data_IF_823584726459
#
_entry.id   IF_823584726459
#
_cell.length_a   1.000
_cell.length_b   1.000
_cell.length_c   1.000
_cell.angle_alpha   90.00
_cell.angle_beta   90.00
_cell.angle_gamma   90.00
#
_symmetry.space_group_name_H-M   'P 1'
#
loop_
_entity.id
_entity.type
_entity.pdbx_description
1 polymer ?
#
# COMPACT_ATOMS: atom_id res chain seq x y z
N UNK A 1 2.69 -20.49 38.19
CA UNK A 1 3.54 -21.53 38.09
C UNK A 1 3.72 -21.81 36.65
N UNK A 2 2.61 -21.39 35.93
CA UNK A 2 2.67 -21.64 34.15
C UNK A 2 3.46 -20.53 33.83
N UNK A 3 3.60 -19.36 33.51
CA UNK A 3 4.60 -18.55 33.85
C UNK A 3 5.95 -18.86 33.90
N UNK A 4 6.65 -18.93 34.97
CA UNK A 4 7.67 -19.47 35.01
C UNK A 4 8.21 -20.41 34.51
N UNK A 5 7.78 -21.88 34.30
CA UNK A 5 7.48 -22.90 33.82
C UNK A 5 7.42 -22.98 32.27
N UNK A 6 6.81 -21.78 31.45
CA UNK A 6 7.03 -20.52 30.10
C UNK A 6 8.52 -20.79 29.93
N UNK A 7 9.03 -19.34 30.85
CA UNK A 7 10.28 -18.81 30.50
C UNK A 7 11.52 -20.11 30.52
N UNK A 8 11.15 -21.02 31.91
CA UNK A 8 12.28 -21.79 31.70
C UNK A 8 12.34 -22.81 30.55
N UNK A 9 11.28 -23.12 29.55
CA UNK A 9 11.15 -23.72 28.63
C UNK A 9 11.65 -22.89 27.10
N UNK A 10 11.63 -22.05 27.32
CA UNK A 10 11.96 -20.96 26.89
C UNK A 10 13.80 -20.55 26.85
N UNK A 11 14.36 -20.50 28.00
CA UNK A 11 15.45 -20.45 28.25
C UNK A 11 16.80 -21.64 27.33
N UNK A 12 16.17 -23.20 27.63
CA UNK A 12 16.31 -23.79 27.01
C UNK A 12 16.50 -24.36 25.83
N UNK A 13 15.98 -23.29 24.65
CA UNK A 13 15.79 -23.53 23.48
C UNK A 13 17.50 -22.64 22.93
N UNK A 14 17.31 -22.63 21.79
CA UNK A 14 18.27 -21.48 21.06
C UNK A 14 17.44 -20.45 20.77
N UNK A 15 18.45 -19.26 21.11
CA UNK A 15 17.60 -17.95 20.74
C UNK A 15 17.32 -17.47 19.40
N UNK A 16 16.67 -16.46 18.80
CA UNK A 16 16.89 -16.50 17.40
C UNK A 16 17.80 -15.47 17.11
N UNK A 17 17.67 -15.52 15.85
CA UNK A 17 18.99 -15.15 15.17
C UNK A 17 18.63 -13.50 15.23
N UNK A 18 19.82 -12.85 15.64
CA UNK A 18 19.50 -11.20 16.06
C UNK A 18 19.53 -10.49 14.64
N UNK A 19 18.84 -9.17 14.84
CA UNK A 19 18.53 -8.36 13.71
C UNK A 19 19.30 -7.76 13.11
N UNK A 20 20.56 -8.06 13.41
CA UNK A 20 21.87 -7.31 12.65
C UNK A 20 22.59 -8.54 12.04
N UNK A 21 22.17 -9.67 12.24
CA UNK A 21 22.75 -10.83 10.78
C UNK A 21 21.45 -11.72 10.24
N UNK A 22 22.56 -11.61 8.87
CA UNK A 22 21.68 -12.20 7.80
C UNK A 22 21.60 -13.90 8.06
N UNK A 23 20.61 -14.37 8.06
CA UNK A 23 20.24 -15.82 7.58
C UNK A 23 21.58 -16.57 6.07
N UNK A 24 21.17 -17.60 6.06
CA UNK A 24 21.99 -17.81 4.57
C UNK A 24 20.87 -17.77 3.79
N UNK A 25 19.33 -17.54 3.75
CA UNK A 25 18.31 -17.63 2.69
C UNK A 25 18.32 -16.04 2.30
N UNK A 26 18.83 -15.06 3.24
CA UNK A 26 18.66 -13.60 3.01
C UNK A 26 20.25 -13.61 2.34
N UNK A 27 21.12 -13.78 2.53
CA UNK A 27 22.35 -13.54 2.11
C UNK A 27 22.56 -14.42 0.24
N UNK A 28 21.89 -15.63 0.32
CA UNK A 28 22.07 -16.38 -1.06
C UNK A 28 20.78 -15.04 -1.94
N UNK A 29 19.30 -14.84 -1.46
CA UNK A 29 18.82 -14.11 -2.17
C UNK A 29 19.70 -12.82 -2.45
N UNK A 30 20.34 -11.99 -1.46
CA UNK A 30 21.09 -10.90 -2.22
C UNK A 30 22.33 -11.09 -3.07
N UNK A 31 22.81 -12.12 -2.90
CA UNK A 31 23.91 -12.63 -3.54
C UNK A 31 23.41 -12.75 -4.87
N UNK A 32 22.20 -13.63 -5.20
CA UNK A 32 22.01 -14.40 -6.68
C UNK A 32 21.31 -12.97 -7.25
N UNK A 33 20.45 -11.67 -6.51
CA UNK A 33 19.87 -10.40 -6.99
C UNK A 33 21.34 -9.49 -7.66
N UNK A 34 22.12 -9.38 -6.60
CA UNK A 34 23.64 -8.80 -7.30
C UNK A 34 24.35 -9.80 -8.67
N UNK A 35 24.02 -11.07 -8.66
CA UNK A 35 24.63 -11.58 -9.49
C UNK A 35 23.98 -10.97 -10.75
N UNK A 36 22.58 -11.10 -10.24
CA UNK A 36 21.78 -11.30 -11.47
C UNK A 36 21.88 -9.56 -12.22
N UNK A 37 22.04 -8.69 -11.32
CA UNK A 37 22.56 -6.83 -11.61
C UNK A 37 24.06 -7.02 -12.55
N UNK A 38 24.96 -8.04 -12.09
CA UNK A 38 25.95 -7.87 -12.60
C UNK A 38 25.97 -8.68 -14.17
N UNK A 39 25.50 -9.71 -14.34
CA UNK A 39 25.41 -10.50 -15.49
C UNK A 39 24.24 -9.31 -16.54
N UNK A 40 23.28 -8.55 -15.92
CA UNK A 40 22.71 -7.84 -16.78
C UNK A 40 23.37 -6.84 -17.80
N UNK A 41 24.19 -5.63 -16.54
CA UNK A 41 24.68 -4.85 -16.59
C UNK A 41 25.69 -5.71 -17.88
N UNK A 42 26.38 -6.41 -17.72
CA UNK A 42 27.98 -7.06 -18.58
C UNK A 42 27.01 -7.42 -19.61
N UNK A 43 26.24 -8.40 -19.74
CA UNK A 43 25.41 -8.26 -20.47
C UNK A 43 24.79 -6.85 -21.75
N UNK A 44 24.89 -5.70 -20.89
CA UNK A 44 24.37 -4.85 -21.73
C UNK A 44 25.71 -4.19 -22.50
N UNK A 45 26.77 -4.32 -22.23
CA UNK A 45 28.19 -3.89 -22.55
C UNK A 45 28.99 -5.26 -23.34
N UNK A 46 28.55 -6.31 -22.93
CA UNK A 46 29.47 -7.25 -23.65
C UNK A 46 28.54 -8.01 -25.11
N UNK A 47 26.89 -8.55 -25.01
CA UNK A 47 26.44 -9.03 -25.62
C UNK A 47 24.73 -8.12 -26.03
N UNK A 48 24.66 -6.63 -26.54
CA UNK A 48 23.71 -6.38 -26.23
C UNK A 48 22.04 -6.64 -26.79
N UNK A 49 22.74 -7.47 -28.03
CA UNK A 49 21.31 -7.65 -29.00
C UNK A 49 21.03 -8.72 -28.79
N UNK A 50 22.19 -9.65 -27.85
CA UNK A 50 21.02 -11.13 -27.84
C UNK A 50 20.78 -10.52 -26.06
N UNK A 51 21.21 -10.26 -25.41
CA UNK A 51 20.19 -10.20 -24.40
C UNK A 51 18.83 -9.07 -23.77
N UNK A 52 19.13 -8.05 -24.55
CA UNK A 52 18.18 -6.90 -24.59
C UNK A 52 17.03 -7.21 -25.67
N UNK A 53 17.83 -6.81 -27.00
CA UNK A 53 16.99 -6.94 -28.30
C UNK A 53 16.14 -8.74 -28.02
N UNK A 54 16.82 -9.50 -28.30
CA UNK A 54 16.41 -10.61 -28.91
C UNK A 54 15.89 -11.60 -27.14
N UNK A 55 16.31 -11.00 -25.89
CA UNK A 55 16.24 -11.52 -24.51
C UNK A 55 14.97 -10.58 -23.75
N UNK A 56 15.28 -9.76 -23.17
CA UNK A 56 14.57 -9.21 -22.54
C UNK A 56 13.41 -8.34 -23.36
N UNK A 57 13.31 -7.64 -24.35
CA UNK A 57 12.47 -6.88 -25.14
C UNK A 57 11.44 -7.56 -24.72
N UNK A 58 11.09 -8.86 -25.79
CA UNK A 58 10.29 -9.31 -25.96
C UNK A 58 9.22 -9.72 -25.21
N UNK A 59 10.00 -10.50 -24.03
CA UNK A 59 9.36 -10.85 -22.67
C UNK A 59 8.87 -10.14 -21.49
N UNK A 60 9.38 -8.78 -21.65
CA UNK A 60 9.31 -7.43 -20.41
C UNK A 60 9.13 -6.55 -20.94
N UNK A 61 9.80 -5.83 -22.36
CA UNK A 61 9.35 -4.52 -22.60
C UNK A 61 8.41 -4.62 -23.73
N UNK A 62 8.74 -5.35 -24.38
CA UNK A 62 7.22 -4.99 -25.57
C UNK A 62 5.68 -5.19 -25.10
N UNK A 63 5.66 -6.60 -23.77
CA UNK A 63 4.10 -5.95 -22.91
C UNK A 63 4.19 -4.79 -22.12
N UNK A 64 5.29 -4.24 -21.55
CA UNK A 64 5.06 -2.84 -21.07
C UNK A 64 4.89 -1.78 -21.97
N UNK A 65 5.43 -1.55 -22.81
CA UNK A 65 4.84 -1.14 -23.86
C UNK A 65 3.78 -0.83 -24.71
N UNK A 66 3.83 -2.31 -24.71
CA UNK A 66 2.28 -2.04 -25.32
C UNK A 66 0.89 -2.21 -24.05
N UNK A 67 1.21 -2.06 -22.75
CA UNK A 67 0.23 -1.49 -21.52
C UNK A 67 0.64 0.14 -21.66
N UNK A 68 1.86 0.46 -21.64
CA UNK A 68 2.02 2.07 -21.88
C UNK A 68 1.35 2.54 -23.29
N UNK A 69 0.91 1.89 -24.27
CA UNK A 69 0.60 2.74 -25.52
C UNK A 69 -1.00 3.52 -25.18
N UNK A 70 -1.04 4.36 -26.31
CA UNK A 70 -2.70 5.37 -25.95
C UNK A 70 -4.00 4.29 -25.78
N UNK A 71 -3.89 3.25 -25.61
CA UNK A 71 -5.47 2.48 -25.03
C UNK A 71 -5.28 2.15 -23.89
N UNK A 72 -3.97 1.80 -23.37
CA UNK A 72 -4.01 0.77 -22.23
C UNK A 72 -4.86 -0.43 -21.58
N UNK A 73 -4.30 -1.38 -23.17
CA UNK A 73 -5.42 -2.65 -23.21
C UNK A 73 -4.61 -4.13 -23.73
N UNK A 74 -3.52 -3.86 -22.96
CA UNK A 74 -2.99 -4.99 -23.00
C UNK A 74 -2.99 -6.32 -22.08
N UNK A 75 -3.37 -7.06 -22.24
CA UNK A 75 -3.82 -8.36 -20.76
C UNK A 75 -3.00 -9.52 -20.68
N UNK A 76 -2.69 -9.32 -19.46
CA UNK A 76 -1.27 -10.11 -18.73
C UNK A 76 -1.42 -11.44 -19.12
N UNK A 77 -0.02 -12.18 -19.50
CA UNK A 77 0.36 -13.68 -19.79
C UNK A 77 0.88 -14.72 -18.43
N UNK A 78 0.23 -15.76 -18.42
CA UNK A 78 0.75 -16.92 -17.03
C UNK A 78 2.16 -16.17 -17.14
N UNK A 79 3.37 -16.21 -17.78
CA UNK A 79 4.63 -15.94 -17.87
C UNK A 79 4.85 -14.84 -17.17
N UNK A 80 4.29 -13.45 -17.51
CA UNK A 80 4.28 -11.97 -17.11
C UNK A 80 3.76 -11.97 -16.01
N UNK A 81 3.21 -12.76 -15.23
CA UNK A 81 2.05 -13.06 -13.92
C UNK A 81 3.60 -13.59 -13.28
N UNK A 82 4.07 -14.53 -13.35
CA UNK A 82 5.12 -15.60 -12.87
C UNK A 82 6.03 -14.65 -12.57
N UNK A 83 6.62 -13.94 -13.57
CA UNK A 83 8.15 -13.51 -13.84
C UNK A 83 7.93 -12.19 -12.58
N UNK A 84 6.57 -11.36 -12.79
CA UNK A 84 6.12 -10.42 -11.50
C UNK A 84 5.87 -10.60 -10.22
N UNK A 85 5.27 -12.07 -10.24
CA UNK A 85 5.30 -12.39 -8.34
C UNK A 85 6.37 -13.09 -8.02
N UNK A 86 7.50 -13.64 -8.73
CA UNK A 86 8.53 -14.01 -8.38
C UNK A 86 9.54 -13.18 -7.93
N UNK A 87 10.11 -11.84 -8.83
CA UNK A 87 10.48 -11.09 -8.46
C UNK A 87 10.33 -9.99 -7.19
N UNK A 88 9.03 -9.77 -7.10
CA UNK A 88 8.19 -9.26 -5.77
C UNK A 88 8.15 -9.91 -4.57
N UNK A 89 8.01 -11.67 -4.33
CA UNK A 89 8.60 -12.01 -3.39
C UNK A 89 10.36 -11.83 -2.98
N UNK A 90 11.22 -12.25 -4.17
CA UNK A 90 12.71 -11.83 -3.85
C UNK A 90 12.85 -11.06 -3.40
N UNK A 91 11.88 -9.46 -3.73
CA UNK A 91 12.43 -8.07 -3.42
C UNK A 91 12.04 -8.25 -1.26
N UNK A 92 10.73 -8.83 -1.62
CA UNK A 92 10.66 -8.46 0.20
C UNK A 92 11.33 -9.46 0.81
N UNK A 93 12.16 -10.23 0.50
CA UNK A 93 12.81 -11.13 1.36
C UNK A 93 14.07 -10.18 1.45
N UNK A 94 14.29 -9.65 0.35
CA UNK A 94 15.67 -8.71 0.34
C UNK A 94 15.45 -7.32 1.43
N UNK A 95 14.36 -6.97 0.91
CA UNK A 95 14.16 -5.38 1.69
C UNK A 95 13.74 -5.42 3.12
N UNK A 96 13.27 -6.84 3.38
CA UNK A 96 12.85 -6.77 4.87
C UNK A 96 14.16 -6.85 5.40
N UNK A 97 15.39 -7.62 5.15
CA UNK A 97 16.42 -8.11 5.66
C UNK A 97 17.31 -6.47 5.82
N UNK A 98 16.77 -5.76 4.92
CA UNK A 98 17.62 -4.80 4.20
C UNK A 98 17.37 -3.74 5.46
N UNK A 99 16.13 -3.46 5.72
CA UNK A 99 14.94 -2.67 6.27
C UNK A 99 15.25 -3.41 7.95
N UNK A 100 15.62 -4.57 8.58
CA UNK A 100 15.77 -4.61 9.74
C UNK A 100 16.93 -3.98 10.05
N UNK A 101 18.26 -4.83 9.39
CA UNK A 101 19.55 -4.38 9.53
C UNK A 101 19.80 -2.60 9.59
N UNK A 102 18.90 -2.18 9.00
CA UNK A 102 18.93 -0.62 9.21
C UNK A 102 17.82 0.07 10.16
N UNK A 103 17.85 -0.92 10.92
CA UNK A 103 17.16 -0.56 12.14
C UNK A 103 15.64 0.46 11.59
N UNK A 104 15.13 0.35 10.88
CA UNK A 104 14.19 1.22 10.26
C UNK A 104 12.58 1.17 11.19
N UNK A 105 11.88 1.88 11.25
CA UNK A 105 10.67 1.71 11.70
C UNK A 105 9.94 0.49 11.19
N UNK A 106 9.34 -0.23 12.31
CA UNK A 106 8.45 -1.46 11.26
C UNK A 106 7.15 -1.41 12.34
N UNK A 107 6.69 -0.39 13.00
CA UNK A 107 5.57 -0.44 14.14
C UNK A 107 4.32 0.28 13.20
N UNK A 108 3.02 -0.22 14.33
CA UNK A 108 1.71 0.64 13.66
C UNK A 108 1.75 2.32 12.57
N UNK A 109 2.69 2.99 13.72
CA UNK A 109 3.09 4.07 12.96
C UNK A 109 3.56 4.41 11.50
N UNK A 110 4.57 3.47 11.45
CA UNK A 110 4.86 3.32 10.03
C UNK A 110 4.07 2.68 8.74
N UNK A 111 3.34 1.57 9.57
CA UNK A 111 1.99 1.31 8.65
C UNK A 111 1.01 2.17 8.23
N UNK A 112 0.77 3.28 9.05
CA UNK A 112 -0.37 4.25 8.69
C UNK A 112 0.35 5.49 7.57
N UNK A 113 2.04 5.62 7.97
CA UNK A 113 2.77 6.37 7.07
C UNK A 113 2.31 6.02 5.60
N UNK A 114 2.54 4.32 5.47
CA UNK A 114 2.57 3.72 4.38
C UNK A 114 1.46 3.17 3.41
N UNK A 115 0.59 3.09 4.48
CA UNK A 115 -0.80 3.64 4.01
C UNK A 115 -1.44 4.79 3.43
N UNK A 116 -0.91 5.89 3.25
CA UNK A 116 -1.16 7.33 2.84
C UNK A 116 -0.50 7.40 1.61
N UNK A 117 1.10 6.73 1.76
CA UNK A 117 1.48 6.57 -0.07
C UNK A 117 1.17 5.46 -0.80
N UNK A 118 0.34 4.17 -0.32
CA UNK A 118 -0.56 3.66 -1.37
C UNK A 118 -1.81 4.35 -1.73
N UNK A 119 -2.24 5.13 -0.91
CA UNK A 119 -3.74 5.83 -1.63
C UNK A 119 -3.39 7.38 -2.21
N UNK A 120 -1.81 7.41 -2.67
CA UNK A 120 -1.05 8.50 -3.46
C UNK A 120 -1.02 7.88 -5.15
N UNK A 121 -0.92 6.89 -5.20
CA UNK A 121 -0.66 6.45 -6.38
C UNK A 121 -1.69 6.71 -7.31
N UNK A 122 -2.98 5.96 -6.52
CA UNK A 122 -4.45 5.62 -7.50
C UNK A 122 -4.77 7.33 -7.18
N UNK A 123 -4.79 7.90 -6.63
CA UNK A 123 -5.32 9.80 -6.55
C UNK A 123 -4.61 10.45 -7.97
N UNK A 124 -3.35 9.84 -7.94
CA UNK A 124 -2.48 10.69 -9.01
C UNK A 124 -3.24 9.94 -10.46
N UNK A 125 -3.33 8.55 -10.36
CA UNK A 125 -4.10 8.06 -11.29
C UNK A 125 -5.47 7.95 -11.85
N UNK A 126 -6.16 8.84 -11.09
CA UNK A 126 -7.68 9.03 -11.82
C UNK A 126 -7.79 10.29 -12.30
N UNK A 127 -6.72 10.90 -12.05
CA UNK A 127 -6.14 12.55 -13.19
C UNK A 127 -5.79 12.14 -14.42
N UNK A 128 -4.78 11.04 -14.42
CA UNK A 128 -4.21 10.50 -15.77
C UNK A 128 -5.65 9.99 -16.57
N UNK A 129 -6.15 9.06 -15.46
CA UNK A 129 -7.04 8.50 -16.25
C UNK A 129 -8.55 9.69 -16.93
N UNK A 130 -8.50 11.00 -16.30
CA UNK A 130 -9.27 11.96 -16.77
C UNK A 130 -8.63 12.68 -17.61
N UNK A 131 -7.21 12.18 -18.07
CA UNK A 131 -6.54 13.33 -19.55
C UNK A 131 -6.24 15.06 -18.26
N UNK A 132 -6.08 14.90 -17.44
CA UNK A 132 -5.75 15.63 -16.67
C UNK A 132 -4.30 16.72 -17.16
N UNK A 133 -2.99 15.47 -17.79
CA UNK A 133 -1.41 16.27 -17.44
C UNK A 133 -1.57 15.71 -19.04
N UNK A 134 -0.23 16.62 -19.44
CA UNK A 134 -0.40 16.83 -20.54
C UNK A 134 0.75 15.58 -21.45
N UNK A 135 0.14 15.56 -22.76
CA UNK A 135 0.73 14.43 -23.65
C UNK A 135 2.25 14.18 -23.37
N UNK A 136 3.14 15.04 -22.83
CA UNK A 136 4.64 14.88 -22.45
C UNK A 136 4.70 14.31 -21.18
N UNK A 137 4.00 14.41 -20.28
CA UNK A 137 3.71 14.36 -18.59
C UNK A 137 2.98 12.95 -18.34
N UNK A 138 1.88 12.56 -19.30
CA UNK A 138 1.05 11.59 -19.07
C UNK A 138 1.88 10.11 -18.85
N UNK A 139 2.78 9.57 -19.23
CA UNK A 139 4.01 9.01 -19.63
C UNK A 139 4.24 8.60 -18.39
N UNK A 140 4.65 9.50 -17.04
CA UNK A 140 4.81 9.30 -16.07
C UNK A 140 3.92 9.30 -15.16
N UNK A 141 2.68 9.06 -15.39
CA UNK A 141 1.65 8.80 -14.55
C UNK A 141 1.10 7.33 -14.90
N UNK A 142 1.52 7.16 -16.04
CA UNK A 142 1.06 5.24 -16.74
C UNK A 142 2.08 4.18 -16.04
N UNK A 143 1.64 3.39 -15.91
CA UNK A 143 2.71 2.01 -15.59
C UNK A 143 3.96 1.40 -16.18
N UNK A 144 4.95 1.48 -15.66
CA UNK A 144 5.34 1.36 -14.21
C UNK A 144 6.17 2.55 -14.23
N UNK A 145 6.24 3.84 -14.70
CA UNK A 145 6.76 4.63 -13.83
C UNK A 145 6.43 5.51 -12.94
N UNK A 146 4.87 5.36 -12.52
CA UNK A 146 4.10 5.86 -11.66
C UNK A 146 4.91 5.86 -10.38
N UNK A 147 4.94 4.35 -10.28
CA UNK A 147 5.39 3.74 -9.18
C UNK A 147 7.06 3.91 -8.91
N UNK A 148 7.44 4.16 -9.90
CA UNK A 148 9.01 4.56 -9.56
C UNK A 148 9.36 6.15 -9.04
N UNK A 149 9.17 6.70 -9.65
CA UNK A 149 9.20 8.24 -9.02
C UNK A 149 8.13 8.41 -8.11
N UNK A 150 7.18 8.29 -7.59
CA UNK A 150 6.82 8.13 -6.57
C UNK A 150 7.48 7.09 -5.18
N UNK A 151 8.14 6.28 -6.01
CA UNK A 151 9.13 5.87 -4.54
C UNK A 151 10.37 6.37 -4.51
N UNK A 152 10.40 6.88 -5.57
CA UNK A 152 11.48 8.18 -5.35
C UNK A 152 11.14 9.18 -4.55
N UNK A 153 10.20 9.92 -4.40
CA UNK A 153 9.47 10.88 -3.52
C UNK A 153 9.22 10.12 -2.29
N UNK A 154 8.99 9.13 -1.79
CA UNK A 154 8.84 8.11 -0.76
C UNK A 154 10.08 8.26 -0.28
N UNK A 155 11.38 7.51 -1.07
CA UNK A 155 12.51 7.64 -0.36
C UNK A 155 12.90 8.85 0.09
N UNK A 156 13.12 9.88 -1.16
CA UNK A 156 13.45 11.17 -0.83
C UNK A 156 13.22 11.67 0.63
N UNK A 157 11.76 11.83 0.80
CA UNK A 157 10.89 12.22 1.80
C UNK A 157 11.59 11.50 3.15
N UNK A 158 11.22 10.14 3.16
CA UNK A 158 11.99 9.38 4.03
C UNK A 158 13.67 9.50 4.71
N UNK A 159 14.92 9.56 3.52
CA UNK A 159 16.39 9.94 4.11
C UNK A 159 16.47 11.07 4.35
N UNK A 160 16.22 12.46 3.47
CA UNK A 160 15.77 13.70 4.18
C UNK A 160 15.00 14.07 5.76
N UNK A 161 14.14 12.81 6.14
CA UNK A 161 13.44 13.28 7.11
C UNK A 161 14.51 12.47 8.25
N UNK A 162 15.08 11.31 7.89
CA UNK A 162 16.63 10.92 8.97
C UNK A 162 17.65 11.47 8.56
N UNK A 163 17.83 12.58 7.77
CA UNK A 163 18.94 13.02 7.96
C UNK A 163 19.13 14.19 8.52
N UNK A 164 17.95 14.78 8.01
CA UNK A 164 17.73 16.36 9.25
C UNK A 164 17.24 15.89 10.80
N UNK A 165 16.35 15.30 11.12
CA UNK A 165 16.10 15.03 12.31
C UNK A 165 15.46 13.80 13.02
N UNK A 166 16.45 12.60 12.50
CA UNK A 166 16.67 11.29 13.02
C UNK A 166 17.57 11.42 13.94
N UNK A 167 18.89 12.70 14.06
CA UNK A 167 19.49 12.82 15.51
C UNK A 167 18.68 13.31 16.71
N UNK A 168 17.69 13.50 16.52
CA UNK A 168 16.70 13.95 17.75
C UNK A 168 15.65 12.67 17.96
N UNK A 169 15.17 11.92 17.67
CA UNK A 169 14.10 10.19 17.38
C UNK A 169 14.00 10.19 19.20
N UNK A 170 15.86 10.15 19.70
CA UNK A 170 14.81 9.29 20.90
C UNK A 170 15.10 10.79 22.62
N UNK A 171 14.79 12.12 21.30
CA UNK A 171 14.64 13.43 22.40
C UNK A 171 13.03 13.08 23.22
N UNK A 172 13.40 13.31 24.52
CA UNK A 172 11.91 13.59 25.01
C UNK A 172 11.43 15.17 25.39
N UNK A 173 12.42 15.65 25.43
CA UNK A 173 12.06 17.31 25.53
C UNK A 173 11.05 17.80 24.42
N UNK A 174 10.68 19.03 24.91
CA UNK A 174 9.52 20.05 24.21
C UNK A 174 10.67 20.68 23.43
N UNK A 175 11.87 20.89 23.95
CA UNK A 175 12.80 21.74 23.05
C UNK A 175 12.89 21.00 21.88
N UNK A 176 13.51 19.88 22.14
CA UNK A 176 14.21 18.94 21.07
C UNK A 176 12.92 18.77 19.91
N UNK A 177 11.66 18.65 20.31
CA UNK A 177 10.55 18.10 19.18
C UNK A 177 10.46 19.93 19.17
N UNK A 178 10.44 20.90 19.29
CA UNK A 178 10.49 22.02 18.61
C UNK A 178 11.78 22.04 17.55
N UNK A 179 13.32 21.18 17.77
CA UNK A 179 14.00 21.46 16.81
C UNK A 179 13.76 20.59 15.76
N UNK A 180 13.09 19.15 15.76
CA UNK A 180 12.62 18.84 15.01
C UNK A 180 12.12 19.42 14.29
N UNK A 181 10.35 19.86 14.44
CA UNK A 181 9.54 20.84 13.55
C UNK A 181 9.88 21.90 12.81
N UNK A 182 10.91 22.50 13.52
CA UNK A 182 11.54 24.09 13.14
C UNK A 182 12.48 23.12 11.85
N UNK A 183 13.25 22.25 11.92
CA UNK A 183 13.90 21.68 11.00
C UNK A 183 13.13 21.20 9.58
N UNK A 184 12.14 20.34 10.08
CA UNK A 184 11.89 19.40 9.46
C UNK A 184 10.54 19.81 8.84
N UNK A 185 9.82 20.88 9.34
CA UNK A 185 8.06 21.62 8.58
C UNK A 185 8.54 22.47 7.40
N UNK A 186 9.43 23.16 7.36
CA UNK A 186 9.52 24.35 6.13
C UNK A 186 9.99 23.25 5.01
N UNK A 187 11.12 21.90 5.22
CA UNK A 187 11.79 21.44 3.81
C UNK A 187 10.39 20.48 3.45
N UNK A 188 9.59 19.61 4.29
CA UNK A 188 8.26 19.18 3.87
C UNK A 188 7.64 19.87 3.07
N UNK A 189 7.23 21.22 3.93
CA UNK A 189 6.51 22.50 3.14
C UNK A 189 7.05 22.64 1.72
N UNK A 190 8.02 22.89 1.38
CA UNK A 190 8.62 23.14 0.39
C UNK A 190 8.87 21.79 -0.77
N UNK A 191 9.07 20.65 -0.08
CA UNK A 191 8.85 19.19 -1.18
C UNK A 191 7.65 19.56 -2.10
N UNK A 192 6.85 19.41 -0.97
CA UNK A 192 5.23 19.35 -1.25
C UNK A 192 5.03 20.53 -2.38
N UNK A 193 5.38 21.76 -1.84
CA UNK A 193 5.56 23.05 -3.50
C UNK A 193 6.24 21.94 -4.21
N UNK A 194 7.41 22.35 -4.54
CA UNK A 194 7.99 21.35 -5.27
C UNK A 194 6.97 20.20 -6.12
N UNK A 195 6.41 19.47 -5.28
CA UNK A 195 5.60 18.17 -6.01
C UNK A 195 4.67 18.56 -6.52
N UNK A 196 3.81 19.76 -6.11
CA UNK A 196 2.68 20.39 -7.11
C UNK A 196 3.02 20.98 -7.87
N UNK A 197 4.32 21.77 -8.15
CA UNK A 197 4.57 22.60 -9.49
C UNK A 197 5.57 21.78 -10.60
N UNK A 198 6.12 20.85 -9.88
CA UNK A 198 6.41 19.70 -11.13
C UNK A 198 5.79 18.60 -11.40
N UNK A 199 4.45 18.41 -10.64
CA UNK A 199 3.52 17.24 -11.04
C UNK A 199 2.12 18.16 -11.95
N UNK A 200 1.81 19.03 -11.07
CA UNK A 200 0.72 19.70 -11.16
C UNK A 200 0.43 20.96 -12.13
N UNK A 201 1.02 21.77 -11.99
CA UNK A 201 0.88 23.04 -12.41
C UNK A 201 1.33 22.89 -13.92
N UNK A 202 2.04 21.93 -14.70
CA UNK A 202 2.27 22.16 -16.12
C UNK A 202 0.94 21.74 -16.60
N UNK A 203 -0.03 21.01 -16.11
CA UNK A 203 -1.45 20.78 -16.30
C UNK A 203 -2.38 21.78 -16.53
N UNK A 204 -2.35 22.98 -15.93
CA UNK A 204 -3.02 24.06 -16.44
C UNK A 204 -2.71 24.88 -17.16
N UNK A 205 -1.74 25.21 -17.76
CA UNK A 205 -1.47 25.53 -19.33
C UNK A 205 -2.45 25.31 -20.34
N UNK A 206 -2.91 23.73 -20.54
CA UNK A 206 -3.31 23.45 -21.61
C UNK A 206 -5.25 23.04 -21.27
N UNK A 207 -5.49 23.81 -19.68
CA UNK A 207 -6.52 23.59 -19.51
C UNK A 207 -6.97 24.80 -18.64
N UNK A 208 -6.94 25.96 -20.11
CA UNK A 208 -6.80 27.40 -19.67
C UNK A 208 -8.24 27.98 -18.86
N UNK A 209 -9.66 26.80 -19.51
CA UNK A 209 -11.15 27.52 -19.04
C UNK A 209 -10.99 26.87 -17.59
N UNK A 210 -10.27 26.03 -16.95
CA UNK A 210 -9.98 25.56 -15.61
C UNK A 210 -9.85 26.40 -14.65
N UNK A 211 -11.27 26.17 -13.61
CA UNK A 211 -11.69 26.92 -12.48
C UNK A 211 -9.96 26.80 -11.50
N UNK A 212 -9.75 28.20 -10.47
CA UNK A 212 -8.51 27.77 -9.61
C UNK A 212 -9.06 27.56 -8.58
N UNK A 213 -10.27 27.43 -7.89
CA UNK A 213 -10.66 27.95 -6.77
C UNK A 213 -10.54 26.31 -6.10
N UNK A 214 -10.91 25.28 -6.41
CA UNK A 214 -10.37 23.79 -6.10
C UNK A 214 -8.66 23.69 -5.87
N UNK A 215 -7.97 23.84 -6.96
CA UNK A 215 -6.37 24.00 -7.13
C UNK A 215 -5.82 24.85 -6.13
N UNK A 216 -6.52 26.03 -5.23
CA UNK A 216 -5.92 26.66 -4.29
C UNK A 216 -6.34 26.61 -2.89
N UNK A 217 -7.56 26.17 -3.15
CA UNK A 217 -8.06 25.77 -1.65
C UNK A 217 -7.95 24.34 -1.44
N UNK A 218 -7.14 23.36 -2.02
CA UNK A 218 -6.72 21.76 -1.78
C UNK A 218 -5.67 22.10 -1.69
N UNK A 219 -4.30 23.30 -2.12
CA UNK A 219 -2.88 23.56 -1.69
C UNK A 219 -2.98 24.36 -0.38
N UNK A 220 -3.80 25.33 0.06
CA UNK A 220 -4.07 25.31 1.36
C UNK A 220 -4.44 24.19 2.18
N UNK A 221 -5.44 23.32 2.24
CA UNK A 221 -6.06 22.61 3.18
C UNK A 221 -4.50 21.04 3.10
N UNK A 222 -3.77 20.72 1.37
CA UNK A 222 -2.16 20.52 2.30
C UNK A 222 -1.61 20.64 2.90
N UNK A 223 -1.53 22.11 2.71
CA UNK A 223 -0.12 22.51 3.70
C UNK A 223 -0.93 22.25 5.25
N UNK A 224 -1.78 22.49 5.19
CA UNK A 224 -2.66 22.61 6.92
C UNK A 224 -2.71 21.27 6.90
N UNK A 225 -3.12 20.18 6.53
CA UNK A 225 -3.03 18.35 6.73
C UNK A 225 -1.35 18.10 7.38
N UNK A 226 -0.50 18.64 6.50
CA UNK A 226 1.04 18.28 6.53
C UNK A 226 1.08 19.17 7.94
N UNK A 227 1.59 20.33 8.02
CA UNK A 227 1.13 21.05 9.40
C UNK A 227 0.35 20.60 10.64
N UNK A 228 -0.74 19.85 9.99
CA UNK A 228 -1.61 19.42 11.51
C UNK A 228 -1.06 18.05 11.66
N UNK A 229 -0.56 17.30 10.92
CA UNK A 229 -0.18 15.91 11.03
C UNK A 229 1.20 16.14 11.42
N UNK A 230 2.13 17.02 11.86
CA UNK A 230 3.61 17.07 12.00
C UNK A 230 2.77 17.85 13.42
N UNK A 231 1.81 18.50 13.76
CA UNK A 231 1.73 19.00 15.13
C UNK A 231 1.35 17.86 16.48
N UNK A 232 0.73 16.70 15.59
CA UNK A 232 -0.16 15.71 15.98
C UNK A 232 0.68 14.45 16.40
N UNK A 233 2.00 14.31 15.47
CA UNK A 233 2.91 13.21 15.43
C UNK A 233 4.34 13.09 16.28
N UNK A 234 4.41 14.31 17.55
CA UNK A 234 5.15 14.39 18.60
C UNK A 234 5.55 13.14 19.20
N UNK A 235 6.99 13.06 19.37
CA UNK A 235 7.67 11.58 19.39
C UNK A 235 7.69 10.55 18.63
N UNK A 236 6.97 10.85 17.61
CA UNK A 236 7.24 9.61 16.16
C UNK A 236 8.66 9.62 15.43
N UNK A 237 9.12 8.33 15.35
CA UNK A 237 10.41 9.00 14.47
C UNK A 237 10.37 9.85 13.14
N UNK A 238 11.45 10.27 13.24
CA UNK A 238 11.73 11.47 12.07
C UNK A 238 10.77 10.67 10.61
N UNK A 239 11.40 9.55 10.39
CA UNK A 239 10.98 9.03 9.03
C UNK A 239 9.61 8.89 8.76
N UNK A 240 9.07 8.16 9.72
CA UNK A 240 7.98 7.80 10.04
C UNK A 240 6.62 9.33 9.74
N UNK A 241 6.92 10.02 10.69
CA UNK A 241 6.22 11.41 11.01
C UNK A 241 6.35 12.09 9.47
N UNK A 242 7.80 12.47 8.54
CA UNK A 242 7.79 12.87 7.49
C UNK A 242 7.06 11.93 6.68
N UNK A 243 7.08 11.14 6.42
CA UNK A 243 6.55 10.04 5.24
C UNK A 243 5.17 10.43 5.95
N UNK A 244 4.34 10.58 6.57
CA UNK A 244 3.05 10.32 7.22
C UNK A 244 2.39 11.67 6.40
N UNK A 245 3.12 12.81 7.54
CA UNK A 245 3.15 13.88 6.72
C UNK A 245 2.82 14.78 5.45
N UNK A 246 3.93 14.24 4.70
CA UNK A 246 4.08 14.68 2.99
C UNK A 246 3.20 13.64 2.76
N UNK A 247 3.01 12.15 2.83
CA UNK A 247 2.01 11.25 1.64
C UNK A 247 0.54 11.98 2.37
N UNK A 248 0.29 11.87 3.36
CA UNK A 248 -1.59 12.56 3.21
C UNK A 248 -1.70 13.87 2.91
N UNK A 249 -0.92 14.54 2.97
CA UNK A 249 -0.87 16.45 2.19
C UNK A 249 -0.84 15.82 0.52
N UNK A 250 -0.44 15.32 0.03
CA UNK A 250 -0.23 14.83 -1.46
C UNK A 250 -1.65 14.05 -2.15
N UNK A 251 -2.05 13.71 -0.89
CA UNK A 251 -3.50 12.59 -0.97
C UNK A 251 -4.45 13.84 -0.93
N UNK A 252 -4.51 14.70 0.12
CA UNK A 252 -5.35 15.53 -0.16
C UNK A 252 -5.33 16.58 -1.38
N UNK A 253 -3.92 16.86 -2.05
CA UNK A 253 -3.60 17.58 -3.02
C UNK A 253 -4.28 17.23 -4.27
N UNK A 254 -3.96 15.64 -4.61
CA UNK A 254 -4.88 15.27 -5.72
C UNK A 254 -6.51 14.57 -5.80
N UNK A 255 -7.00 14.54 -4.37
CA UNK A 255 -8.24 14.72 -4.12
C UNK A 255 -8.85 15.81 -4.72
N UNK A 256 -7.95 16.97 -4.37
CA UNK A 256 -8.68 18.71 -4.88
C UNK A 256 -8.74 18.66 -6.01
N UNK A 257 -7.47 17.92 -7.06
CA UNK A 257 -7.58 18.04 -8.14
C UNK A 257 -9.28 17.32 -8.98
N UNK A 258 -9.31 16.04 -8.35
CA UNK A 258 -10.69 15.31 -8.48
C UNK A 258 -11.71 16.56 -8.29
N UNK A 259 -11.79 16.99 -7.39
CA UNK A 259 -13.17 18.26 -6.80
C UNK A 259 -12.96 19.00 -7.86
N UNK A 260 -11.70 19.92 -8.51
CA UNK A 260 -11.57 20.43 -9.68
C UNK A 260 -11.86 20.35 -11.22
N UNK A 261 -11.77 18.80 -11.28
CA UNK A 261 -12.38 18.17 -12.11
C UNK A 261 -13.73 18.25 -12.22
N UNK A 262 -14.54 17.92 -11.51
CA UNK A 262 -15.92 17.62 -10.98
C UNK A 262 -16.15 19.48 -11.56
N UNK A 263 -15.72 19.95 -10.69
CA UNK A 263 -16.28 21.40 -11.07
C UNK A 263 -16.57 22.08 -12.22
N UNK A 264 -15.30 21.93 -13.19
CA UNK A 264 -15.21 22.61 -14.16
C UNK A 264 -14.43 21.19 -14.60
N UNK A 265 -15.12 20.54 -15.74
CA UNK A 265 -15.09 19.69 -16.70
C UNK A 265 -14.41 19.34 -17.79
N UNK A 266 -13.05 19.22 -18.13
CA UNK A 266 -12.61 19.95 -19.67
C UNK A 266 -13.08 18.06 -20.72
N UNK A 267 -12.91 18.51 -22.21
CA UNK A 267 -13.53 16.88 -23.14
C UNK A 267 -11.87 16.14 -22.73
N UNK A 268 -12.15 15.22 -23.22
CA UNK A 268 -11.51 14.16 -22.72
C UNK A 268 -11.37 13.28 -24.25
N UNK A 269 -10.69 12.86 -24.49
CA UNK A 269 -10.33 12.14 -25.47
C UNK A 269 -10.82 10.42 -25.58
N UNK A 270 -11.82 10.07 -24.26
CA UNK A 270 -11.82 8.64 -24.42
C UNK A 270 -13.36 8.83 -24.69
N UNK A 271 -13.95 10.28 -24.90
CA UNK A 271 -15.62 10.25 -24.87
C UNK A 271 -16.56 9.51 -24.29
N UNK A 272 -16.01 9.13 -22.97
CA UNK A 272 -17.12 8.50 -21.97
C UNK A 272 -17.54 9.12 -20.87
N UNK A 273 -18.23 10.40 -21.65
CA UNK A 273 -18.77 11.19 -20.37
C UNK A 273 -20.20 10.62 -20.40
N UNK A 274 -20.07 10.44 -18.90
CA UNK A 274 -21.14 9.56 -18.00
C UNK A 274 -22.10 10.99 -17.77
N UNK A 275 -23.57 10.73 -18.52
CA UNK A 275 -24.35 11.97 -18.28
C UNK A 275 -24.28 12.18 -17.01
N UNK A 276 -24.82 11.66 -16.03
CA UNK A 276 -24.76 12.00 -14.41
C UNK A 276 -23.56 10.94 -13.82
N UNK A 277 -22.88 11.83 -12.99
CA UNK A 277 -21.74 11.46 -12.56
C UNK A 277 -22.18 11.23 -10.71
N UNK A 278 -22.95 9.17 -10.44
CA UNK A 278 -23.95 9.77 -8.90
C UNK A 278 -22.17 9.25 -7.72
N UNK A 279 -22.89 10.20 -6.75
CA UNK A 279 -22.10 9.78 -5.46
C UNK A 279 -22.33 8.60 -4.90
N UNK A 280 -23.44 7.84 -5.58
CA UNK A 280 -23.82 6.92 -4.08
C UNK A 280 -22.77 5.98 -4.23
N UNK A 281 -22.34 5.25 -5.33
CA UNK A 281 -20.72 4.25 -5.39
C UNK A 281 -20.10 4.31 -4.29
N UNK A 282 -19.73 5.70 -3.87
CA UNK A 282 -18.53 6.25 -2.86
C UNK A 282 -19.20 5.53 -1.42
N UNK A 283 -20.13 5.68 -1.19
CA UNK A 283 -20.89 5.41 0.08
C UNK A 283 -21.54 3.74 0.34
N UNK A 284 -21.33 3.38 -1.07
CA UNK A 284 -20.90 1.44 -1.23
C UNK A 284 -19.52 1.23 -0.89
N UNK A 285 -18.78 1.81 -2.01
CA UNK A 285 -17.45 1.13 -2.19
C UNK A 285 -16.71 1.83 -0.71
N UNK A 286 -17.14 3.03 -0.39
CA UNK A 286 -15.76 3.49 0.72
C UNK A 286 -16.49 2.67 2.33
N UNK A 287 -18.14 3.10 2.12
CA UNK A 287 -18.43 2.75 3.55
C UNK A 287 -18.96 1.64 4.20
N UNK A 288 -19.02 0.38 3.52
CA UNK A 288 -19.42 -0.85 3.89
C UNK A 288 -18.00 -1.12 4.21
N UNK A 289 -16.73 -1.38 3.23
CA UNK A 289 -15.94 -1.39 3.99
C UNK A 289 -15.29 -0.77 5.39
N UNK A 290 -15.72 0.27 5.72
CA UNK A 290 -15.54 0.88 6.55
C UNK A 290 -16.43 0.78 8.40
N UNK A 291 -17.42 0.45 7.74
CA UNK A 291 -18.71 -0.70 9.31
C UNK A 291 -17.90 -1.60 9.13
N UNK A 292 -17.51 -2.64 8.36
CA UNK A 292 -16.56 -3.79 8.52
C UNK A 292 -15.55 -3.51 9.40
N UNK A 293 -14.68 -2.47 9.15
CA UNK A 293 -13.20 -2.37 10.04
C UNK A 293 -14.06 -1.77 11.06
N UNK A 294 -14.89 -1.19 11.27
CA UNK A 294 -15.61 -0.47 12.54
C UNK A 294 -15.50 -1.56 13.53
N UNK A 295 -16.36 -2.92 12.89
CA UNK A 295 -16.76 -3.51 14.01
C UNK A 295 -15.50 -4.59 14.43
N UNK A 296 -14.49 -4.86 13.80
CA UNK A 296 -13.41 -5.48 13.92
C UNK A 296 -12.74 -4.75 14.85
N UNK A 297 -12.61 -3.55 14.33
CA UNK A 297 -11.96 -2.47 15.34
C UNK A 297 -12.32 -2.50 16.96
N UNK A 298 -14.01 -2.79 16.70
CA UNK A 298 -14.87 -2.58 18.63
C UNK A 298 -14.20 -4.11 19.11
N UNK A 299 -14.15 -5.46 17.82
CA UNK A 299 -13.68 -6.29 18.66
C UNK A 299 -12.43 -7.03 19.17
N UNK A 300 -11.11 -6.19 18.83
CA UNK A 300 -10.14 -6.30 18.62
C UNK A 300 -9.47 -5.22 19.84
N UNK A 301 -9.96 -3.81 20.46
CA UNK A 301 -9.61 -2.44 20.64
C UNK A 301 -9.23 -3.05 22.16
N UNK A 302 -9.73 -3.71 22.87
CA UNK A 302 -9.24 -3.80 24.56
C UNK A 302 -8.39 -4.68 24.40
N UNK A 303 -8.27 -5.77 23.97
CA UNK A 303 -6.58 -7.03 24.11
C UNK A 303 -5.95 -5.96 23.44
N UNK A 304 -5.93 -5.59 22.08
CA UNK A 304 -4.66 -4.54 21.68
C UNK A 304 -3.94 -3.78 22.70
N UNK A 305 -4.71 -2.80 23.73
CA UNK A 305 -4.83 -1.98 24.45
C UNK A 305 -3.72 -2.45 25.65
N UNK A 306 -4.16 -4.15 25.53
CA UNK A 306 -3.59 -4.67 27.12
C UNK A 306 -2.67 -5.03 26.69
N UNK A 307 -2.49 -5.65 25.62
CA UNK A 307 -1.17 -6.61 25.03
C UNK A 307 -0.08 -5.23 25.20
N UNK A 308 -0.05 -3.53 24.33
CA UNK A 308 0.58 -3.31 24.16
C UNK A 308 0.78 -1.96 25.64
N UNK A 309 0.05 -2.72 26.83
CA UNK A 309 0.35 -2.26 27.85
C UNK A 309 1.64 -3.19 28.44
N UNK A 310 1.36 -4.29 28.03
CA UNK A 310 2.07 -5.51 28.38
C UNK A 310 3.99 -5.46 27.89
N UNK A 311 3.96 -4.34 27.08
CA UNK A 311 5.11 -4.10 26.21
C UNK A 311 5.25 -5.02 25.15
N UNK A 312 4.61 -5.40 24.27
CA UNK A 312 4.17 -6.67 23.50
C UNK A 312 3.76 -6.32 22.27
N UNK A 313 3.69 -6.86 21.17
CA UNK A 313 2.98 -6.51 19.64
C UNK A 313 2.07 -7.69 19.31
N UNK A 314 0.94 -7.67 18.69
CA UNK A 314 0.02 -8.62 18.42
C UNK A 314 0.55 -9.23 17.55
N UNK A 315 0.39 -10.56 17.52
CA UNK A 315 0.97 -11.44 16.64
C UNK A 315 2.79 -11.53 16.32
N UNK A 316 3.48 -10.86 17.20
CA UNK A 316 4.85 -11.08 17.32
C UNK A 316 5.54 -11.75 18.38
N UNK A 317 6.11 -12.64 18.42
CA UNK A 317 6.71 -12.88 19.71
C UNK A 317 7.70 -12.17 20.34
N UNK A 318 8.34 -13.01 21.94
CA UNK A 318 8.99 -11.59 22.31
C UNK A 318 10.02 -11.99 22.02
N UNK A 319 10.95 -10.97 22.07
CA UNK A 319 12.57 -10.67 21.71
C UNK A 319 13.15 -12.22 21.96
N UNK A 320 14.20 -12.32 21.06
CA UNK A 320 15.25 -13.60 21.42
C UNK A 320 14.35 -15.07 21.47
N UNK A 321 13.14 -15.15 21.13
CA UNK A 321 11.97 -16.45 21.14
C UNK A 321 11.93 -16.54 19.82
N UNK A 322 12.36 -17.92 19.30
CA UNK A 322 12.35 -18.49 18.05
C UNK A 322 10.82 -19.37 18.43
N UNK A 323 9.92 -19.36 16.99
CA UNK A 323 8.24 -20.10 16.44
C UNK A 323 8.75 -21.30 17.23
N UNK A 324 10.06 -21.94 16.86
CA UNK A 324 9.65 -23.30 17.05
C UNK A 324 9.46 -23.75 19.06
N UNK A 325 10.50 -22.61 19.59
CA UNK A 325 10.61 -23.11 20.80
C UNK A 325 9.25 -22.62 21.17
N UNK A 326 8.48 -21.86 20.72
CA UNK A 326 7.34 -21.32 21.27
C UNK A 326 6.35 -22.47 20.96
N UNK A 327 6.03 -22.92 20.02
CA UNK A 327 4.86 -23.77 19.38
C UNK A 327 5.11 -25.19 20.23
N UNK A 328 6.41 -25.48 20.67
CA UNK A 328 6.53 -26.73 21.75
C UNK A 328 6.61 -26.36 22.97
N UNK A 329 6.01 -25.25 23.47
CA UNK A 329 5.83 -25.00 24.77
C UNK A 329 4.01 -25.51 24.97
N UNK A 330 3.44 -25.54 23.47
CA UNK A 330 2.09 -25.78 24.06
C UNK A 330 0.81 -25.34 24.77
N UNK A 331 0.10 -25.55 25.14
CA UNK A 331 -0.41 -25.08 26.34
C UNK A 331 0.00 -23.77 27.16
N UNK A 332 1.46 -24.01 27.54
CA UNK A 332 2.08 -22.90 28.32
C UNK A 332 1.99 -21.20 27.79
N UNK A 333 1.78 -21.20 26.50
CA UNK A 333 2.07 -20.42 26.01
C UNK A 333 0.38 -19.16 26.04
N UNK A 334 -0.23 -20.66 26.31
CA UNK A 334 -1.70 -19.61 27.08
C UNK A 334 -1.98 -18.60 28.44
N UNK A 335 -0.77 -18.70 28.58
CA UNK A 335 -0.30 -18.01 30.09
C UNK A 335 0.22 -16.45 29.69
N UNK A 336 0.73 -16.60 28.71
CA UNK A 336 1.72 -15.41 28.10
C UNK A 336 0.39 -14.27 27.58
N UNK A 337 0.82 -13.10 27.95
CA UNK A 337 0.07 -11.46 26.96
C UNK A 337 -0.12 -12.14 25.59
N UNK A 338 0.95 -12.40 24.67
CA UNK A 338 0.84 -12.71 23.50
C UNK A 338 0.21 -14.04 22.87
N UNK A 339 -0.08 -15.07 24.01
CA UNK A 339 -0.60 -16.59 23.68
C UNK A 339 -2.20 -15.75 23.80
N UNK A 340 -2.52 -15.15 25.05
CA UNK A 340 -4.15 -15.05 25.34
C UNK A 340 -4.78 -13.42 24.48
N UNK A 341 -4.32 -12.94 23.84
CA UNK A 341 -4.55 -11.37 23.67
C UNK A 341 -4.48 -11.51 21.63
N UNK A 342 -3.18 -11.59 21.84
CA UNK A 342 -2.73 -11.45 19.53
C UNK A 342 -3.75 -11.91 19.15
N UNK A 343 -4.66 -12.65 19.17
CA UNK A 343 -5.65 -13.39 18.26
C UNK A 343 -6.82 -12.54 17.99
N UNK A 344 -7.75 -11.56 18.81
CA UNK A 344 -8.34 -10.74 18.55
C UNK A 344 -7.77 -9.15 18.69
N UNK A 345 -6.66 -9.21 19.16
CA UNK A 345 -6.24 -7.78 19.49
C UNK A 345 -5.33 -7.21 17.65
N UNK A 346 -4.95 -8.11 17.19
CA UNK A 346 -4.53 -8.38 15.68
C UNK A 346 -5.57 -7.56 14.88
N UNK A 347 -6.73 -8.20 15.32
CA UNK A 347 -8.19 -7.29 14.55
C UNK A 347 -8.42 -6.35 14.65
N UNK A 348 -7.73 -5.07 15.31
CA UNK A 348 -7.78 -3.65 15.55
C UNK A 348 -6.11 -3.49 15.32
N UNK A 349 -5.27 -3.85 14.47
CA UNK A 349 -4.04 -3.11 14.21
C UNK A 349 -4.76 -2.52 12.59
N UNK A 350 -3.69 -1.43 12.93
CA UNK A 350 -4.28 -0.72 11.16
C UNK A 350 -3.68 -1.70 9.85
N UNK A 351 -2.77 -2.46 10.30
CA UNK A 351 -2.30 -3.63 9.19
C UNK A 351 -3.52 -4.35 8.64
N UNK A 352 -3.93 -4.92 9.23
CA UNK A 352 -5.31 -5.98 9.41
C UNK A 352 -6.34 -4.89 8.86
N UNK A 353 -6.98 -3.91 9.82
CA UNK A 353 -7.66 -3.20 8.92
C UNK A 353 -8.01 -2.32 7.49
N UNK A 354 -6.34 -1.87 7.33
CA UNK A 354 -6.14 -1.77 5.96
C UNK A 354 -6.42 -2.70 4.87
N UNK A 355 -6.03 -3.75 4.75
CA UNK A 355 -5.74 -5.23 4.32
C UNK A 355 -7.37 -5.59 4.03
N UNK A 356 -8.52 -5.69 5.15
CA UNK A 356 -9.52 -5.54 5.20
C UNK A 356 -10.00 -4.94 4.05
N UNK A 357 -10.12 -3.41 4.42
CA UNK A 357 -10.80 -2.75 3.74
C UNK A 357 -10.47 -2.38 2.33
N UNK A 358 -9.08 -2.45 2.47
CA UNK A 358 -8.76 -2.46 0.77
C UNK A 358 -9.26 -3.57 -0.42
N UNK A 359 -9.25 -4.81 0.42
CA UNK A 359 -9.49 -5.55 -0.63
C UNK A 359 -11.43 -5.67 -0.67
N UNK A 360 -11.84 -5.29 0.28
CA UNK A 360 -13.45 -5.31 0.43
C UNK A 360 -13.35 -3.75 -0.41
N UNK A 361 -12.77 -2.50 -0.43
CA UNK A 361 -12.98 -1.54 -1.55
C UNK A 361 -12.97 -2.28 -2.82
N UNK A 362 -11.76 -2.11 -3.35
CA UNK A 362 -11.65 -3.53 -4.79
C UNK A 362 -13.02 -4.11 -5.11
N UNK A 363 -13.16 -5.72 -4.25
CA UNK A 363 -14.36 -6.08 -4.76
C UNK A 363 -15.72 -5.25 -4.81
N UNK A 364 -16.05 -3.94 -4.13
CA UNK A 364 -16.94 -3.57 -4.29
C UNK A 364 -17.22 -2.44 -5.53
N UNK A 365 -15.75 -1.56 -6.06
CA UNK A 365 -15.67 -1.30 -6.94
C UNK A 365 -16.14 -1.72 -8.09
N UNK A 366 -14.77 -3.07 -7.95
CA UNK A 366 -15.39 -3.95 -9.19
C UNK A 366 -16.92 -4.27 -9.79
N UNK A 367 -17.74 -4.22 -8.36
CA UNK A 367 -19.13 -4.93 -8.64
C UNK A 367 -19.78 -3.78 -9.15
N UNK A 368 -19.70 -2.63 -8.20
CA UNK A 368 -20.71 -1.17 -9.09
C UNK A 368 -19.76 -1.24 -9.98
N UNK A 369 -18.86 -1.40 -10.56
CA UNK A 369 -18.60 -0.63 -11.88
C UNK A 369 -18.91 -1.71 -12.74
N UNK A 370 -18.80 -3.01 -13.05
CA UNK A 370 -19.40 -4.17 -14.14
C UNK A 370 -21.26 -4.05 -13.80
N UNK A 371 -21.66 -4.23 -12.59
CA UNK A 371 -23.27 -4.52 -12.52
C UNK A 371 -23.85 -3.13 -12.98
N UNK A 372 -23.09 -2.22 -12.47
CA UNK A 372 -24.26 -0.55 -12.71
C UNK A 372 -23.50 0.02 -13.92
N UNK A 373 -22.45 -0.11 -13.89
CA UNK A 373 -21.86 0.90 -14.71
C UNK A 373 -21.38 0.63 -16.29
N UNK A 374 -21.66 -0.94 -16.15
CA UNK A 374 -21.23 -1.55 -17.15
C UNK A 374 -19.44 -1.57 -17.97
N UNK A 375 -18.59 -1.40 -16.83
CA UNK A 375 -17.33 -1.65 -16.98
C UNK A 375 -16.92 -3.32 -17.27
N UNK A 376 -15.65 -3.05 -18.35
CA UNK A 376 -15.36 -4.08 -18.55
C UNK A 376 -14.04 -5.06 -17.45
N UNK A 377 -14.09 -6.17 -16.75
CA UNK A 377 -12.75 -6.75 -16.00
C UNK A 377 -11.60 -6.96 -17.19
N UNK A 378 -10.06 -6.55 -16.40
CA UNK A 378 -9.53 -6.58 -17.44
C UNK A 378 -8.50 -8.07 -17.20
N UNK A 379 -8.25 -8.38 -15.71
CA UNK A 379 -7.54 -10.00 -15.38
C UNK A 379 -8.30 -11.12 -15.63
N UNK A 380 -7.43 -12.14 -16.04
CA UNK A 380 -8.08 -13.54 -17.14
C UNK A 380 -8.66 -13.90 -15.34
N UNK A 381 -8.32 -13.99 -14.39
CA UNK A 381 -8.89 -14.56 -13.19
C UNK A 381 -9.86 -14.18 -12.76
N UNK A 382 -10.37 -13.06 -12.52
CA UNK A 382 -11.08 -11.78 -11.98
C UNK A 382 -12.59 -12.26 -13.22
N UNK A 383 -12.02 -12.17 -14.17
CA UNK A 383 -13.21 -12.18 -15.55
C UNK A 383 -13.81 -13.57 -15.47
N UNK A 384 -12.53 -14.96 -14.93
CA UNK A 384 -13.51 -15.67 -15.04
C UNK A 384 -14.70 -16.13 -13.69
N UNK A 385 -14.11 -15.28 -12.68
CA UNK A 385 -15.27 -15.60 -11.74
C UNK A 385 -16.51 -15.01 -12.05
N UNK A 386 -16.20 -13.33 -12.85
CA UNK A 386 -17.88 -12.85 -12.99
C UNK A 386 -18.53 -13.33 -13.89
N UNK A 387 -17.61 -14.62 -15.29
CA UNK A 387 -18.22 -14.94 -15.84
C UNK A 387 -19.30 -16.07 -15.32
N UNK A 388 -18.35 -16.82 -14.48
CA UNK A 388 -19.13 -18.11 -12.97
C UNK A 388 -20.32 -17.49 -12.26
N UNK A 389 -20.44 -15.97 -11.73
CA UNK A 389 -20.92 -15.47 -11.51
C UNK A 389 -22.74 -15.16 -12.33
N UNK A 390 -22.36 -14.97 -13.21
CA UNK A 390 -23.27 -14.63 -14.68
C UNK A 390 -24.22 -16.00 -14.71
N UNK A 391 -23.29 -17.27 -15.07
CA UNK A 391 -24.11 -18.37 -14.89
C UNK A 391 -24.74 -19.01 -13.93
N UNK A 392 -24.27 -18.66 -12.47
CA UNK A 392 -25.33 -18.59 -11.62
C UNK A 392 -26.05 -17.92 -11.25
N UNK A 393 -26.43 -16.86 -11.38
CA UNK A 393 -27.18 -15.57 -11.84
C UNK A 393 -28.37 -16.30 -12.90
N UNK A 394 -28.16 -16.81 -13.74
CA UNK A 394 -29.04 -17.80 -15.01
C UNK A 394 -29.83 -18.55 -13.91
N UNK A 395 -28.62 -19.38 -13.17
CA UNK A 395 -29.51 -20.85 -12.66
C UNK A 395 -30.29 -20.36 -11.46
N UNK A 396 -30.03 -19.37 -10.83
CA UNK A 396 -30.26 -19.30 -9.41
C UNK A 396 -31.73 -17.98 -9.87
N UNK A 397 -31.72 -17.26 -10.92
CA UNK A 397 -32.84 -16.56 -11.37
C UNK A 397 -32.65 -15.18 -11.07
N UNK A 398 -31.68 -14.79 -10.82
CA UNK A 398 -30.88 -13.56 -10.28
C UNK A 398 -31.22 -12.78 -11.56
N UNK A 399 -31.70 -11.45 -12.07
CA UNK A 399 -31.94 -10.77 -12.80
C UNK A 399 -31.15 -9.05 -12.88
N UNK A 400 -30.61 -9.22 -11.77
CA UNK A 400 -29.71 -7.80 -11.60
C UNK A 400 -28.57 -8.21 -11.40
N UNK A 401 -27.68 -7.32 -12.29
CA UNK A 401 -26.45 -7.18 -12.71
C UNK A 401 -25.68 -8.70 -13.69
N UNK A 402 -24.33 -8.08 -13.97
CA UNK A 402 -23.71 -9.43 -15.00
C UNK A 402 -23.25 -10.34 -13.89
N UNK A 403 -23.53 -10.46 -12.50
CA UNK A 403 -22.86 -11.44 -11.85
C UNK A 403 -21.19 -10.95 -11.06
N UNK A 404 -21.24 -9.96 -11.30
CA UNK A 404 -20.23 -9.19 -10.50
C UNK A 404 -20.10 -9.35 -8.87
N UNK A 405 -21.02 -9.17 -8.11
CA UNK A 405 -21.38 -9.61 -7.06
C UNK A 405 -20.81 -10.92 -5.98
N UNK A 406 -20.53 -11.97 -7.39
CA UNK A 406 -19.67 -13.40 -6.89
C UNK A 406 -18.14 -12.94 -6.32
N UNK A 407 -17.31 -11.76 -7.30
CA UNK A 407 -16.07 -11.01 -7.34
C UNK A 407 -16.31 -10.25 -6.02
N UNK A 408 -16.81 -9.57 -5.72
CA UNK A 408 -16.95 -9.37 -3.86
C UNK A 408 -16.88 -10.31 -3.03
N UNK A 409 -17.77 -11.61 -2.85
CA UNK A 409 -18.19 -12.58 -1.79
C UNK A 409 -16.68 -13.12 -2.12
N UNK A 410 -15.71 -13.31 -3.24
CA UNK A 410 -14.83 -14.35 -3.31
C UNK A 410 -14.20 -13.47 -2.75
N UNK A 411 -13.79 -11.99 -3.06
CA UNK A 411 -13.07 -11.36 -2.17
C UNK A 411 -12.98 -11.11 -0.46
N UNK A 412 -14.17 -11.07 -0.11
CA UNK A 412 -14.71 -11.09 1.34
C UNK A 412 -13.99 -12.14 1.95
N UNK A 413 -14.27 -13.45 0.91
CA UNK A 413 -13.96 -14.93 1.72
C UNK A 413 -11.84 -15.08 1.72
N UNK A 414 -11.52 -14.48 0.84
CA UNK A 414 -10.17 -14.50 0.25
C UNK A 414 -9.83 -14.02 1.68
N UNK A 415 -9.95 -12.60 2.18
CA UNK A 415 -9.66 -11.41 2.96
C UNK A 415 -9.94 -11.74 4.67
N UNK A 416 -11.18 -12.90 4.71
CA UNK A 416 -11.33 -13.33 5.86
C UNK A 416 -10.31 -14.47 6.24
N UNK A 417 -9.89 -15.29 5.19
CA UNK A 417 -9.45 -16.78 5.55
C UNK A 417 -7.70 -16.03 5.85
N UNK A 418 -7.34 -15.01 4.74
CA UNK A 418 -5.95 -14.09 5.03
C UNK A 418 -5.44 -13.47 6.82
N UNK A 419 -7.18 -12.93 7.68
CA UNK A 419 -7.15 -12.51 8.50
C UNK A 419 -6.76 -13.74 9.36
N UNK A 420 -7.65 -14.76 9.21
CA UNK A 420 -7.56 -15.64 10.25
C UNK A 420 -6.46 -16.44 10.03
N UNK A 421 -5.56 -16.29 9.08
CA UNK A 421 -4.36 -16.74 8.83
C UNK A 421 -3.44 -16.59 10.07
N UNK A 422 -3.48 -14.91 9.51
CA UNK A 422 -2.78 -13.59 10.61
C UNK A 422 -2.92 -14.11 12.17
N UNK A 423 -4.09 -14.28 12.48
CA UNK A 423 -4.72 -14.25 13.43
C UNK A 423 -3.95 -15.87 14.38
N UNK A 424 -4.14 -16.28 13.97
CA UNK A 424 -3.58 -18.01 14.12
C UNK A 424 -1.72 -18.08 13.85
N UNK A 425 -1.29 -17.45 13.20
CA UNK A 425 -0.04 -17.28 12.63
C UNK A 425 0.44 -16.27 13.74
N UNK A 426 2.22 -16.54 14.35
CA UNK A 426 2.91 -15.98 14.83
C UNK A 426 4.11 -15.51 14.16
N UNK A 427 4.74 -14.56 14.66
CA UNK A 427 5.85 -14.43 13.87
C UNK A 427 7.30 -13.94 15.06
N UNK A 428 8.41 -14.59 14.54
CA UNK A 428 9.57 -14.14 15.59
C UNK A 428 9.60 -12.55 14.99
N UNK A 429 10.32 -11.96 16.12
CA UNK A 429 10.56 -10.50 16.65
C UNK A 429 11.86 -9.85 15.09
N UNK A 430 12.39 -10.77 14.36
CA UNK A 430 13.26 -10.04 13.50
C UNK A 430 12.87 -10.69 12.34
N UNK A 431 11.18 -11.01 11.93
CA UNK A 431 10.53 -11.16 10.73
C UNK A 431 9.10 -10.17 10.75
N UNK A 432 9.25 -8.87 11.98
CA UNK A 432 8.08 -7.79 11.74
C UNK A 432 8.45 -6.80 10.10
N UNK A 433 9.76 -7.08 9.98
CA UNK A 433 9.34 -6.50 8.59
C UNK A 433 8.95 -7.10 7.33
N UNK A 434 9.25 -8.39 7.46
CA UNK A 434 8.69 -9.67 6.62
C UNK A 434 7.34 -9.42 6.51
N UNK A 435 6.28 -9.16 7.54
CA UNK A 435 4.94 -9.21 7.99
C UNK A 435 4.37 -7.34 7.50
N UNK A 436 5.20 -6.59 7.59
CA UNK A 436 4.44 -5.30 7.37
C UNK A 436 4.57 -5.72 5.13
N UNK A 437 5.80 -5.74 4.84
CA UNK A 437 6.11 -5.82 3.78
C UNK A 437 5.12 -6.90 2.98
N UNK A 438 4.54 -8.59 3.60
CA UNK A 438 3.67 -8.93 3.14
C UNK A 438 2.37 -7.89 3.21
N UNK A 439 1.78 -7.21 4.08
CA UNK A 439 0.25 -6.91 4.32
C UNK A 439 0.21 -5.52 3.33
N UNK A 440 1.30 -4.66 3.45
CA UNK A 440 1.52 -4.05 2.09
C UNK A 440 1.38 -4.16 0.92
N UNK A 441 1.72 -5.44 0.69
CA UNK A 441 1.16 -6.19 -0.78
C UNK A 441 0.20 -6.67 -1.38
N UNK A 442 -0.35 -6.91 -0.11
CA UNK A 442 -1.96 -7.21 -0.09
C UNK A 442 -2.77 -6.25 -0.15
N UNK A 443 -2.15 -5.01 0.49
CA UNK A 443 -3.12 -4.14 -0.05
C UNK A 443 -3.08 -3.18 -0.71
N UNK A 444 -1.60 -3.22 -1.65
CA UNK A 444 -1.49 -2.70 -3.25
C UNK A 444 -2.54 -3.48 -4.00
N UNK A 445 -2.52 -4.64 -3.73
CA UNK A 445 -3.12 -5.51 -4.97
C UNK A 445 -4.56 -5.16 -4.83
N UNK A 446 -4.97 -4.93 -3.61
CA UNK A 446 -6.85 -4.26 -3.51
C UNK A 446 -6.92 -2.72 -3.14
N UNK A 447 -6.54 -2.41 -2.20
CA UNK A 447 -6.57 -0.80 -2.23
C UNK A 447 -6.67 0.27 -3.60
N UNK A 448 -5.71 0.28 -3.62
CA UNK A 448 -4.68 0.69 -5.28
C UNK A 448 -5.33 0.73 -6.21
N UNK A 449 -6.18 -0.63 -6.83
CA UNK A 449 -7.27 -0.62 -7.70
C UNK A 449 -8.62 -0.54 -7.23
N UNK A 450 -9.40 -0.49 -6.14
CA UNK A 450 -10.15 -0.06 -5.88
C UNK A 450 -10.50 1.36 -5.19
N UNK A 451 -9.50 2.26 -5.34
CA UNK A 451 -9.28 3.48 -4.84
C UNK A 451 -9.83 4.30 -6.28
N UNK A 452 -8.60 3.40 -7.69
CA UNK A 452 -8.58 3.83 -8.65
C UNK A 452 -9.87 3.86 -9.35
N UNK A 453 -10.46 3.04 -9.16
CA UNK A 453 -11.65 2.64 -10.00
C UNK A 453 -13.23 3.25 -9.40
N UNK A 454 -12.87 3.42 -7.89
CA UNK A 454 -13.94 4.17 -7.67
C UNK A 454 -13.73 6.15 -7.49
N UNK A 455 -12.27 6.26 -8.07
CA UNK A 455 -12.24 7.12 -8.23
C UNK A 455 -13.08 7.55 -10.33
N UNK A 456 -12.56 6.60 -10.64
CA UNK A 456 -12.73 7.02 -12.57
C UNK A 456 -14.65 6.85 -12.19
N UNK A 457 -14.96 6.26 -11.74
CA UNK A 457 -16.09 6.30 -11.25
C UNK A 457 -17.08 7.83 -11.02
N UNK A 458 -16.16 8.06 -10.31
CA UNK A 458 -16.44 9.35 -9.84
C UNK A 458 -16.84 10.37 -10.27
N UNK A 459 -15.70 10.28 -11.36
CA UNK A 459 -14.81 11.11 -12.52
C UNK A 459 -15.93 11.14 -13.39
N UNK A 460 -16.12 10.38 -14.20
CA UNK A 460 -17.15 9.32 -15.00
C UNK A 460 -16.36 8.92 -16.41
N UNK A 461 -15.01 8.25 -16.02
CA UNK A 461 -14.17 7.91 -17.16
C UNK A 461 -14.03 6.53 -16.78
#
# INVERSE_FOLDING_TARGET
>A
MSRIALDQHLEQHKPALPDSEFSIWEKTAIWAVLGLIAILLSGFVLANDVVWDEGLKPIIWDPVTKDAGAAGDAGYSPQNTAIYTGSMLVCVVILQALFRRADFPCDDRMTLALIAWVCLAPAMRVLEDADFFTQDMDVLFISPLIHLHLAAWLIGIAATSQWVAGQWDHATSDRDEAKIRRALMPILLIALLLHWGLLYQPAYIEHEEMGMFWVFTGLIASFAVLIGIMLKTQHWPAITRGMLAFGSAAVVMGVAHWAQFLATPWEQESARVLETTPIWPLFVVLGIPAVVCFFLYRMGIEDLRQLKLSGFEAGVLPEGVQLAAWDDAGDLVNSHPVGLLSKKGLLATPMVLAMVYGQLCDGFATMVGIDSFGYGEKHPVSNEVIKLGGRLNESIGVEFGEGAWLFTLVKAVLIGTIVWLFAEMKVEHRQRHLRLLIVLAVLIVGLAPGLRDIGRLTLGV
#
